data_IF_783700735927
#
_entry.id   IF_783700735927
#
_cell.length_a   1.000
_cell.length_b   1.000
_cell.length_c   1.000
_cell.angle_alpha   90.00
_cell.angle_beta   90.00
_cell.angle_gamma   90.00
#
_symmetry.space_group_name_H-M   'P 1'
#
loop_
_entity.id
_entity.type
_entity.pdbx_description
1 polymer ?
#
# COMPACT_ATOMS: atom_id res chain seq x y z
N UNK A 1 4.09 -10.95 -25.99
CA UNK A 1 2.85 -11.32 -26.88
C UNK A 1 2.82 -13.09 -26.91
N UNK A 2 2.22 -13.77 -27.23
CA UNK A 2 1.61 -15.07 -26.76
C UNK A 2 1.09 -15.35 -28.24
N UNK A 3 0.82 -15.26 -29.32
CA UNK A 3 0.47 -16.07 -30.52
C UNK A 3 -0.70 -14.66 -31.52
N UNK A 4 -1.11 -14.79 -31.99
CA UNK A 4 -1.85 -14.18 -33.54
C UNK A 4 -3.09 -14.38 -33.38
N UNK A 5 -3.74 -15.40 -33.50
CA UNK A 5 -4.85 -16.26 -32.58
C UNK A 5 -5.18 -16.91 -31.27
N UNK A 6 -6.23 -16.26 -30.60
CA UNK A 6 -6.59 -17.03 -29.23
C UNK A 6 -6.17 -18.50 -28.83
N UNK A 7 -6.52 -19.40 -30.25
CA UNK A 7 -5.78 -20.73 -30.39
C UNK A 7 -4.69 -20.87 -29.51
N UNK A 8 -3.45 -20.00 -30.17
CA UNK A 8 -2.74 -19.90 -30.91
C UNK A 8 -1.74 -19.28 -29.49
N UNK A 9 -2.73 -18.28 -28.87
CA UNK A 9 -2.30 -17.66 -27.18
C UNK A 9 -2.40 -18.80 -25.83
N UNK A 10 -3.69 -19.66 -26.37
CA UNK A 10 -3.75 -20.22 -25.35
C UNK A 10 -2.75 -21.78 -25.46
N UNK A 11 -2.26 -22.40 -26.20
CA UNK A 11 -1.34 -23.10 -26.37
C UNK A 11 0.04 -22.64 -26.33
N UNK A 12 0.35 -21.89 -26.51
CA UNK A 12 1.61 -20.63 -25.72
C UNK A 12 1.50 -20.68 -24.44
N UNK A 13 0.76 -20.21 -24.15
CA UNK A 13 0.36 -20.02 -22.14
C UNK A 13 0.50 -21.30 -22.01
N UNK A 14 -0.02 -21.93 -22.23
CA UNK A 14 -0.28 -23.88 -21.61
C UNK A 14 0.90 -24.06 -21.78
N UNK A 15 1.66 -24.16 -22.91
CA UNK A 15 3.61 -24.36 -22.98
C UNK A 15 4.42 -23.93 -22.37
N UNK A 16 3.64 -22.34 -22.42
CA UNK A 16 4.88 -21.48 -21.87
C UNK A 16 6.25 -21.15 -22.41
N UNK A 17 5.29 -21.10 -24.15
CA UNK A 17 6.24 -20.94 -25.22
C UNK A 17 5.90 -19.34 -25.59
N UNK A 18 6.08 -18.43 -25.20
CA UNK A 18 6.04 -17.18 -25.48
C UNK A 18 6.94 -16.39 -27.04
N UNK A 19 6.41 -16.06 -27.53
CA UNK A 19 6.95 -15.18 -29.12
C UNK A 19 8.19 -14.31 -28.55
N UNK A 20 7.91 -13.38 -27.62
CA UNK A 20 8.51 -12.26 -26.89
C UNK A 20 9.54 -13.04 -26.05
N UNK A 21 10.91 -13.49 -26.59
CA UNK A 21 11.77 -14.27 -25.09
C UNK A 21 12.39 -13.10 -24.64
N UNK A 22 11.90 -11.85 -24.85
CA UNK A 22 12.87 -10.72 -23.92
C UNK A 22 12.55 -10.61 -22.64
N UNK A 23 13.55 -10.50 -21.54
CA UNK A 23 12.51 -10.29 -19.95
C UNK A 23 11.91 -9.35 -20.24
N UNK A 24 10.62 -8.97 -19.24
CA UNK A 24 10.28 -7.86 -19.22
C UNK A 24 10.23 -8.01 -17.82
N UNK A 25 10.39 -6.80 -17.45
CA UNK A 25 10.19 -6.12 -15.29
C UNK A 25 9.11 -4.86 -15.94
N UNK A 26 8.04 -5.47 -15.19
CA UNK A 26 7.43 -4.25 -14.27
C UNK A 26 7.33 -4.29 -12.67
N UNK A 27 6.74 -2.70 -12.58
CA UNK A 27 6.40 -2.49 -11.31
C UNK A 27 4.55 -2.36 -11.60
N UNK A 28 4.07 -3.38 -11.50
CA UNK A 28 2.56 -3.57 -10.95
C UNK A 28 1.82 -3.10 -9.75
N UNK A 29 2.48 -2.61 -8.88
CA UNK A 29 2.01 -2.46 -7.79
C UNK A 29 2.05 -2.89 -6.23
N UNK A 30 1.81 -2.44 -5.22
CA UNK A 30 2.05 -2.87 -3.84
C UNK A 30 1.25 -2.44 -2.81
N UNK A 31 0.93 -3.30 -2.09
CA UNK A 31 0.13 -2.96 -1.13
C UNK A 31 0.93 -2.53 0.81
N UNK A 32 2.17 -2.89 0.36
CA UNK A 32 2.98 -2.37 1.39
C UNK A 32 2.38 -2.52 2.79
N UNK A 33 2.68 -3.54 3.63
CA UNK A 33 2.02 -3.81 4.88
C UNK A 33 3.54 -2.75 6.12
N UNK A 34 2.53 -1.82 6.63
CA UNK A 34 3.29 -1.40 8.31
C UNK A 34 3.17 -2.58 9.33
N UNK A 35 3.53 -2.70 9.73
CA UNK A 35 3.75 -3.69 10.89
C UNK A 35 4.27 -3.40 11.99
N UNK A 36 3.43 -3.19 13.19
CA UNK A 36 3.74 -2.86 14.93
C UNK A 36 4.44 -4.40 15.27
N UNK A 37 5.89 -3.93 15.54
CA UNK A 37 6.22 -5.34 16.54
C UNK A 37 6.12 -4.82 18.25
N UNK A 38 5.21 -5.26 19.03
CA UNK A 38 5.55 -5.19 20.30
C UNK A 38 7.12 -5.78 20.71
N UNK A 39 7.23 -4.74 22.25
CA UNK A 39 8.18 -4.56 22.81
C UNK A 39 8.33 -3.70 24.17
N UNK A 40 9.09 -3.68 25.16
CA UNK A 40 9.44 -3.14 26.39
C UNK A 40 9.39 -1.92 26.56
N UNK A 41 10.12 -1.31 25.32
CA UNK A 41 10.45 0.04 24.55
C UNK A 41 9.64 1.04 24.43
N UNK A 42 8.07 0.58 24.17
CA UNK A 42 6.85 1.16 23.78
C UNK A 42 6.33 2.06 25.04
N UNK A 43 6.82 3.35 25.05
CA UNK A 43 5.64 4.11 25.61
C UNK A 43 5.11 5.34 25.05
N UNK A 44 4.07 5.95 25.24
CA UNK A 44 3.01 6.85 24.69
C UNK A 44 3.63 8.22 24.11
N UNK A 45 5.12 8.44 23.61
CA UNK A 45 5.49 9.42 23.20
C UNK A 45 6.34 8.53 21.49
N UNK A 46 6.58 7.17 22.01
CA UNK A 46 6.71 6.32 20.78
C UNK A 46 5.26 5.90 19.90
N UNK A 47 4.63 5.86 20.59
CA UNK A 47 3.07 5.06 19.82
C UNK A 47 2.33 6.83 19.25
N UNK A 48 2.74 7.96 19.91
CA UNK A 48 2.36 9.19 18.92
C UNK A 48 3.15 9.86 17.33
N UNK A 49 4.69 8.92 17.92
CA UNK A 49 5.76 9.34 17.01
C UNK A 49 5.31 8.32 15.65
N UNK A 50 5.28 7.01 15.34
CA UNK A 50 4.72 5.84 14.97
C UNK A 50 3.35 6.79 14.38
N UNK A 51 2.56 6.44 15.10
CA UNK A 51 1.28 6.99 14.58
C UNK A 51 1.41 8.16 13.50
N UNK A 52 2.08 9.03 13.79
CA UNK A 52 2.43 10.19 12.99
C UNK A 52 3.50 9.78 12.10
N UNK A 53 4.24 9.03 11.83
CA UNK A 53 5.11 8.29 10.75
C UNK A 53 4.30 7.70 9.46
N UNK A 54 3.05 6.60 10.48
CA UNK A 54 2.53 5.76 9.22
C UNK A 54 1.54 7.38 9.33
N UNK A 55 0.68 7.86 9.15
CA UNK A 55 -0.18 8.94 8.60
C UNK A 55 1.31 9.56 7.68
N UNK A 56 1.93 9.94 7.75
CA UNK A 56 2.84 10.96 6.98
C UNK A 56 3.01 9.91 5.52
N UNK A 57 3.57 9.11 5.87
CA UNK A 57 3.79 7.78 5.04
C UNK A 57 2.48 7.22 4.13
N UNK A 58 1.27 7.31 4.54
CA UNK A 58 -0.01 7.17 3.99
C UNK A 58 -0.37 7.85 2.88
N UNK A 59 -0.17 9.68 3.59
CA UNK A 59 -0.42 10.69 2.59
C UNK A 59 0.28 11.67 1.88
N UNK A 60 1.79 11.08 1.77
CA UNK A 60 2.63 11.56 0.87
C UNK A 60 2.19 11.46 -0.53
N UNK A 61 1.84 12.52 -0.90
CA UNK A 61 1.25 12.71 -2.17
C UNK A 61 -0.12 12.37 -2.57
N UNK A 62 -0.91 12.64 -0.97
CA UNK A 62 -1.98 12.00 -0.93
C UNK A 62 -2.25 10.41 -1.22
N UNK A 63 -1.47 9.55 -0.93
CA UNK A 63 -0.90 8.16 -0.91
C UNK A 63 -1.23 7.78 -2.69
N UNK A 64 -0.91 8.93 -3.86
CA UNK A 64 -0.53 8.53 -4.66
C UNK A 64 0.94 7.96 -5.23
N UNK A 65 1.83 7.05 -4.12
CA UNK A 65 2.97 6.55 -4.61
C UNK A 65 2.79 5.08 -4.31
N UNK A 66 3.25 4.51 -4.89
CA UNK A 66 3.72 2.80 -5.28
C UNK A 66 4.23 2.06 -3.66
N UNK A 67 4.56 3.02 -2.90
CA UNK A 67 5.40 2.70 -1.85
C UNK A 67 4.29 3.21 -0.59
N UNK A 68 2.97 3.64 -0.65
CA UNK A 68 2.15 4.22 0.35
C UNK A 68 2.10 3.13 0.60
N UNK A 69 1.65 3.02 2.48
CA UNK A 69 1.25 1.83 3.31
C UNK A 69 -0.04 1.68 2.92
N UNK A 70 -0.86 0.32 2.61
CA UNK A 70 -2.15 0.05 2.30
C UNK A 70 -3.10 -0.72 3.44
N UNK A 71 -1.81 -1.57 4.29
CA UNK A 71 -2.29 -2.48 4.91
C UNK A 71 -1.72 -1.96 6.60
N UNK A 72 -2.19 -2.22 7.49
CA UNK A 72 -1.31 -2.11 8.97
C UNK A 72 -2.20 -2.90 9.35
N UNK A 73 -1.02 -3.90 10.38
CA UNK A 73 -0.97 -5.30 10.53
C UNK A 73 -0.75 -4.98 12.34
N UNK A 74 -1.46 -5.00 13.04
CA UNK A 74 -1.43 -4.36 14.95
C UNK A 74 -1.70 -5.81 15.57
N UNK A 75 -0.82 -6.33 16.15
CA UNK A 75 -1.44 -7.20 17.27
C UNK A 75 -2.27 -7.14 18.20
N UNK A 76 -3.54 -7.63 18.64
CA UNK A 76 -4.55 -7.77 19.38
C UNK A 76 -4.47 -7.65 20.31
N UNK A 77 -3.53 -8.43 21.25
CA UNK A 77 -3.32 -8.34 22.84
C UNK A 77 -2.17 -7.23 23.28
N UNK A 78 -1.70 -5.95 21.73
CA UNK A 78 -0.55 -5.21 22.84
C UNK A 78 -1.35 -4.34 23.01
N UNK A 79 -0.47 -3.98 24.90
CA UNK A 79 -1.24 -2.81 25.34
C UNK A 79 -1.64 -0.99 24.88
N UNK A 80 -0.73 -1.36 23.78
CA UNK A 80 -0.74 0.03 22.88
C UNK A 80 -1.87 0.37 22.17
N UNK A 81 -2.32 -1.19 21.58
CA UNK A 81 -3.09 -1.00 20.39
C UNK A 81 -4.80 0.09 20.16
N UNK A 82 -4.93 0.34 21.21
CA UNK A 82 -6.12 1.16 21.13
C UNK A 82 -5.37 2.87 20.73
N UNK A 83 -4.70 2.94 22.08
CA UNK A 83 -4.12 4.31 21.93
C UNK A 83 -3.29 4.54 20.17
N UNK A 84 -2.90 3.88 19.79
CA UNK A 84 -1.92 3.59 18.78
C UNK A 84 -3.23 4.28 17.54
N UNK A 85 -4.08 3.51 17.71
CA UNK A 85 -4.87 3.46 16.31
C UNK A 85 -5.93 5.23 17.37
N UNK A 86 -6.26 5.53 17.84
CA UNK A 86 -6.25 6.72 18.41
C UNK A 86 -5.49 7.74 17.66
N UNK A 87 -4.14 7.64 17.82
CA UNK A 87 -3.50 8.46 17.64
C UNK A 87 -3.07 8.73 15.88
N UNK A 88 -3.41 7.37 15.31
CA UNK A 88 -3.41 7.25 14.31
C UNK A 88 -4.26 8.23 13.00
N UNK A 89 -5.51 7.64 14.29
CA UNK A 89 -6.96 8.47 13.11
C UNK A 89 -7.03 10.11 13.54
N UNK A 90 -6.31 10.42 14.73
CA UNK A 90 -5.78 12.10 14.89
C UNK A 90 -5.44 12.61 14.11
N UNK A 91 -4.07 12.01 13.29
CA UNK A 91 -3.12 12.50 12.54
C UNK A 91 -3.45 12.37 11.05
N UNK A 92 -3.85 11.14 10.91
CA UNK A 92 -4.58 11.20 9.22
C UNK A 92 -5.79 12.64 9.44
N UNK A 93 -6.42 12.87 10.59
CA UNK A 93 -7.77 13.91 10.20
C UNK A 93 -6.79 14.96 10.04
N UNK A 94 -5.62 15.50 10.70
CA UNK A 94 -4.97 16.30 10.56
C UNK A 94 -4.13 16.86 9.56
N UNK A 95 -4.77 16.18 8.45
CA UNK A 95 -4.09 16.32 6.56
C UNK A 95 -4.94 17.08 6.12
N UNK A 96 -4.75 18.19 5.63
CA UNK A 96 -5.86 19.03 4.96
C UNK A 96 -6.52 18.61 4.06
N UNK A 97 -6.25 17.37 3.09
CA UNK A 97 -6.63 17.08 1.83
C UNK A 97 -6.07 18.03 0.15
N UNK A 98 -5.49 17.49 -0.50
CA UNK A 98 -5.42 17.98 -1.50
C UNK A 98 -5.67 17.54 -2.72
N UNK A 99 -6.08 18.09 -4.08
CA UNK A 99 -6.10 17.50 -5.14
C UNK A 99 -5.40 16.08 -5.44
N UNK A 100 -6.23 15.38 -5.47
CA UNK A 100 -5.26 13.72 -6.22
C UNK A 100 -4.84 14.42 -7.43
N UNK A 101 -3.41 13.88 -7.44
CA UNK A 101 -2.63 13.39 -8.28
C UNK A 101 -2.51 13.17 -9.28
N UNK A 102 -3.30 12.33 -9.54
CA UNK A 102 -3.79 12.20 -11.13
C UNK A 102 -5.80 12.51 -11.50
N UNK A 103 -5.47 13.28 -12.43
CA UNK A 103 -6.84 13.89 -12.94
C UNK A 103 -7.86 12.61 -12.82
N UNK A 104 -9.29 13.12 -12.17
CA UNK A 104 -10.06 11.68 -12.64
C UNK A 104 -10.16 10.51 -12.02
N UNK A 105 -9.23 10.13 -10.88
CA UNK A 105 -8.82 9.50 -9.93
C UNK A 105 -10.16 9.38 -8.68
N UNK A 106 -10.36 10.45 -8.71
CA UNK A 106 -12.13 10.46 -7.80
C UNK A 106 -12.86 9.74 -7.78
N UNK A 107 -13.17 9.52 -9.67
CA UNK A 107 -14.66 8.44 -10.22
C UNK A 107 -14.12 7.20 -10.13
N UNK A 108 -12.42 6.66 -9.66
CA UNK A 108 -12.50 5.53 -9.40
C UNK A 108 -12.73 4.48 -8.41
N UNK A 109 -13.43 5.51 -7.32
CA UNK A 109 -13.58 5.38 -6.11
C UNK A 109 -15.11 5.86 -5.88
N UNK A 110 -16.08 5.29 -6.68
CA UNK A 110 -17.36 5.37 -6.58
C UNK A 110 -17.81 4.03 -7.01
#
# INVERSE_FOLDING_TARGET
>A
QWGSTPEEQEQNRQSNTPIIKTPVCSELGAVNSWIIVPGPQWNMKSVDKHARALAFAKLANNGHICVSPQVLVVPKDWQFRQAFMDRLKFWLGQHPGSAPFYPGSSASHE
#
